data_IF_987907069647
#
_entry.id   IF_987907069647
#
_cell.length_a   1.000
_cell.length_b   1.000
_cell.length_c   1.000
_cell.angle_alpha   90.00
_cell.angle_beta   90.00
_cell.angle_gamma   90.00
#
_symmetry.space_group_name_H-M   'P 1'
#
loop_
_entity.id
_entity.type
_entity.pdbx_description
1 polymer ?
#
# COMPACT_ATOMS: atom_id res chain seq x y z
N UNK A 1 -14.27 -4.00 18.26
CA UNK A 1 -15.21 -3.46 17.83
C UNK A 1 -16.17 -2.76 16.36
N UNK A 2 -17.67 -2.58 16.76
CA UNK A 2 -18.04 -2.82 15.40
C UNK A 2 -17.90 -1.09 14.61
N UNK A 3 -17.45 -1.30 13.34
CA UNK A 3 -17.15 -0.37 12.43
C UNK A 3 -18.39 -0.03 12.08
N UNK A 4 -18.68 1.61 11.90
CA UNK A 4 -19.81 2.28 11.62
C UNK A 4 -19.20 3.75 10.76
N UNK A 5 -18.87 3.44 9.38
CA UNK A 5 -18.62 4.33 8.80
C UNK A 5 -19.02 5.75 8.70
N UNK A 6 -18.24 6.64 8.46
CA UNK A 6 -19.07 8.18 8.10
C UNK A 6 -19.19 8.09 6.51
N UNK A 7 -20.03 9.26 6.22
CA UNK A 7 -20.34 8.96 4.88
C UNK A 7 -19.26 9.35 3.61
N UNK A 8 -18.19 10.51 4.00
CA UNK A 8 -16.73 10.45 3.78
C UNK A 8 -15.96 8.93 3.51
N UNK A 9 -16.31 8.53 4.29
CA UNK A 9 -15.73 7.09 4.72
C UNK A 9 -16.35 6.37 3.86
N UNK A 10 -17.19 6.00 3.67
CA UNK A 10 -18.07 4.64 2.63
C UNK A 10 -17.63 5.25 1.01
N UNK A 11 -17.74 6.61 1.33
CA UNK A 11 -17.35 6.95 -0.43
C UNK A 11 -15.75 6.50 -0.68
N UNK A 12 -14.93 6.93 0.31
CA UNK A 12 -14.01 6.41 -0.13
C UNK A 12 -13.77 4.94 -0.31
N UNK A 13 -14.33 3.80 0.80
CA UNK A 13 -13.93 2.68 0.34
C UNK A 13 -14.70 2.21 -0.69
N UNK A 14 -16.06 2.89 -1.31
CA UNK A 14 -16.33 2.60 -2.47
C UNK A 14 -15.53 3.12 -3.54
N UNK A 15 -14.88 4.15 -3.96
CA UNK A 15 -13.64 4.64 -4.74
C UNK A 15 -12.65 3.69 -4.91
N UNK A 16 -12.05 3.58 -4.05
CA UNK A 16 -10.75 2.32 -3.48
C UNK A 16 -11.47 1.21 -4.50
N UNK A 17 -12.47 0.40 -4.02
CA UNK A 17 -13.40 -0.63 -4.93
C UNK A 17 -13.47 -0.66 -6.17
N UNK A 18 -14.03 0.41 -6.69
CA UNK A 18 -14.29 0.49 -8.37
C UNK A 18 -13.12 0.89 -9.04
N UNK A 19 -12.16 1.55 -8.00
CA UNK A 19 -10.39 2.23 -9.06
C UNK A 19 -9.47 1.19 -9.02
N UNK A 20 -9.10 0.55 -9.75
CA UNK A 20 -7.93 -0.04 -9.82
C UNK A 20 -7.05 0.98 -9.30
N UNK A 21 -6.83 2.16 -9.60
CA UNK A 21 -5.60 2.89 -9.08
C UNK A 21 -6.09 4.57 -8.71
N UNK A 22 -6.07 4.32 -7.41
CA UNK A 22 -6.61 5.40 -6.48
C UNK A 22 -5.62 5.96 -5.66
N UNK A 23 -6.19 7.58 -5.22
CA UNK A 23 -5.19 8.01 -4.41
C UNK A 23 -6.21 8.70 -3.27
N UNK A 24 -5.82 8.52 -1.62
CA UNK A 24 -6.90 9.46 -1.04
C UNK A 24 -6.09 10.26 0.01
N UNK A 25 -6.39 11.61 -0.43
CA UNK A 25 -5.79 12.87 0.39
C UNK A 25 -6.80 13.00 1.81
N UNK A 26 -6.64 12.53 2.86
CA UNK A 26 -7.30 12.94 4.01
C UNK A 26 -6.23 12.79 4.81
N UNK A 27 -6.61 14.41 5.57
CA UNK A 27 -5.76 14.54 6.92
C UNK A 27 -5.66 13.35 7.96
N UNK A 28 -4.85 13.40 8.82
CA UNK A 28 -4.11 12.76 10.03
C UNK A 28 -5.92 12.52 11.00
N UNK A 29 -5.94 11.09 11.32
CA UNK A 29 -6.91 10.97 11.96
C UNK A 29 -8.57 10.34 11.72
N UNK A 30 -8.24 10.78 10.67
CA UNK A 30 -9.80 10.70 9.41
C UNK A 30 -9.83 8.90 9.09
N UNK A 31 -9.08 8.51 9.79
CA UNK A 31 -9.61 6.91 9.30
C UNK A 31 -8.92 6.12 8.15
N UNK A 32 -7.70 6.73 7.52
CA UNK A 32 -7.46 6.54 6.22
C UNK A 32 -6.85 4.48 5.66
N UNK A 33 -6.45 4.27 7.67
CA UNK A 33 -6.41 2.59 7.67
C UNK A 33 -7.61 1.99 7.59
N UNK A 34 -8.62 2.10 8.45
CA UNK A 34 -10.10 1.60 8.43
C UNK A 34 -10.44 1.54 7.55
N UNK A 35 -10.27 2.57 6.51
CA UNK A 35 -11.04 2.71 5.08
C UNK A 35 -10.62 1.80 4.25
N UNK A 36 -8.91 2.17 4.33
CA UNK A 36 -8.50 0.93 3.57
C UNK A 36 -8.42 -0.41 3.63
N UNK A 37 -8.35 -1.07 4.95
CA UNK A 37 -8.93 -2.20 5.38
C UNK A 37 -10.09 -2.93 4.98
N UNK A 38 -11.17 -1.69 5.20
CA UNK A 38 -12.49 -2.17 4.99
C UNK A 38 -13.15 -2.05 3.50
N UNK A 39 -11.89 -1.47 2.50
CA UNK A 39 -12.13 -1.97 1.60
C UNK A 39 -11.54 -3.14 0.93
N UNK A 40 -10.28 -3.43 1.54
CA UNK A 40 -9.94 -4.66 1.39
C UNK A 40 -10.18 -6.02 1.42
N UNK A 41 -11.30 -5.90 2.59
CA UNK A 41 -11.57 -6.68 3.30
C UNK A 41 -13.40 -7.02 2.19
N UNK A 42 -13.68 -6.66 1.32
CA UNK A 42 -14.99 -6.48 0.41
C UNK A 42 -14.31 -6.88 -0.96
N UNK A 43 -12.61 -6.24 -1.21
CA UNK A 43 -12.08 -7.04 -2.58
C UNK A 43 -11.47 -8.14 -2.70
N UNK A 44 -11.46 -8.60 -1.55
CA UNK A 44 -10.62 -10.36 -1.40
C UNK A 44 -11.77 -10.90 -0.51
N UNK A 45 -12.83 -10.79 0.19
CA UNK A 45 -13.87 -12.09 0.38
C UNK A 45 -15.35 -11.47 0.20
N UNK A 46 -15.61 -10.32 -0.49
CA UNK A 46 -16.96 -10.36 -1.38
C UNK A 46 -17.05 -10.09 -2.85
N UNK A 47 -15.87 -9.48 -3.38
CA UNK A 47 -15.73 -9.52 -4.83
C UNK A 47 -14.91 -10.19 -5.23
N UNK A 48 -13.94 -11.01 -4.81
CA UNK A 48 -12.50 -11.78 -4.75
C UNK A 48 -12.00 -11.41 -5.93
N UNK A 49 -11.26 -10.19 -5.75
CA UNK A 49 -10.74 -9.67 -7.00
C UNK A 49 -9.32 -9.03 -6.47
N UNK A 50 -9.33 -9.63 -5.00
CA UNK A 50 -7.62 -9.18 -4.53
C UNK A 50 -7.40 -10.54 -3.68
N UNK A 51 -5.93 -11.52 -3.86
CA UNK A 51 -5.50 -12.97 -3.67
C UNK A 51 -4.37 -12.05 -2.28
N UNK A 52 -3.60 -11.51 -2.69
CA UNK A 52 -2.23 -10.66 -1.49
C UNK A 52 -2.27 -9.29 -1.86
N UNK A 53 -2.00 -8.96 -0.70
CA UNK A 53 -2.00 -7.45 -0.53
C UNK A 53 -0.15 -6.92 -0.15
N UNK A 54 0.14 -6.13 -0.37
CA UNK A 54 1.51 -5.25 0.23
C UNK A 54 0.97 -4.26 0.45
N UNK A 55 1.46 -3.60 1.51
CA UNK A 55 1.04 -2.60 2.28
C UNK A 55 2.59 -2.00 2.83
N UNK A 56 3.06 -0.80 2.28
CA UNK A 56 4.41 -0.17 2.28
C UNK A 56 4.10 1.01 3.63
N UNK A 57 4.12 1.28 4.84
CA UNK A 57 4.42 2.00 5.30
C UNK A 57 5.74 2.59 5.84
N UNK A 58 5.50 3.78 6.79
CA UNK A 58 6.68 4.13 8.02
C UNK A 58 6.52 2.77 8.62
N UNK A 59 8.30 2.80 9.69
CA UNK A 59 8.20 1.72 10.21
C UNK A 59 7.51 1.46 11.56
N UNK A 60 6.93 3.02 12.46
CA UNK A 60 5.86 2.50 13.15
C UNK A 60 4.30 2.51 12.92
N UNK A 61 4.23 2.75 11.80
CA UNK A 61 3.22 2.78 11.06
C UNK A 61 2.61 1.14 10.79
N UNK A 62 3.63 0.58 10.33
CA UNK A 62 3.82 -0.99 9.81
C UNK A 62 3.75 -1.44 10.92
N UNK A 63 4.58 -1.57 12.20
CA UNK A 63 4.82 -2.36 13.28
C UNK A 63 3.65 -2.13 13.96
N UNK A 64 2.95 -0.97 14.21
CA UNK A 64 2.01 -1.24 15.90
C UNK A 64 0.21 -0.60 14.92
N UNK A 65 0.10 0.01 13.72
CA UNK A 65 -0.76 0.52 13.18
C UNK A 65 -1.63 0.03 12.84
N UNK A 66 -1.32 -0.57 11.69
CA UNK A 66 -1.88 -1.96 10.65
C UNK A 66 -2.33 -2.95 11.60
N UNK A 67 -1.39 -3.97 12.10
CA UNK A 67 -1.78 -4.75 13.18
C UNK A 67 -3.10 -4.53 13.82
N UNK A 68 -2.67 -3.02 14.59
CA UNK A 68 -3.69 -3.04 15.84
C UNK A 68 -5.42 -3.06 15.43
N UNK A 69 -5.14 -2.17 13.60
CA UNK A 69 -6.37 -1.53 13.30
C UNK A 69 -7.10 -2.99 12.88
N UNK A 70 -6.29 -3.88 12.31
CA UNK A 70 -7.31 -5.12 12.08
C UNK A 70 -7.57 -6.02 13.30
N UNK A 71 -6.93 -6.01 14.42
CA UNK A 71 -7.23 -6.53 15.65
C UNK A 71 -8.63 -5.96 16.57
N UNK A 72 -8.54 -4.51 15.89
CA UNK A 72 -9.82 -3.80 16.55
C UNK A 72 -10.87 -3.77 16.26
N UNK A 73 -11.27 -4.14 15.02
CA UNK A 73 -12.39 -3.95 13.85
C UNK A 73 -12.80 -5.37 14.18
N UNK A 74 -14.53 -5.49 14.82
CA UNK A 74 -15.34 -7.10 14.21
C UNK A 74 -15.07 -7.50 12.54
N UNK A 75 -15.67 -6.82 12.01
CA UNK A 75 -15.61 -7.12 10.58
C UNK A 75 -14.39 -7.48 9.79
N UNK A 76 -13.32 -7.09 10.64
CA UNK A 76 -11.41 -7.42 10.05
C UNK A 76 -11.15 -8.39 10.59
N UNK A 77 -11.58 -9.10 11.44
CA UNK A 77 -10.99 -10.82 11.99
C UNK A 77 -10.50 -11.46 11.64
N UNK A 78 -11.45 -11.84 9.74
CA UNK A 78 -10.72 -12.54 9.17
C UNK A 78 -9.32 -12.26 8.19
N UNK A 79 -8.92 -11.22 8.08
CA UNK A 79 -8.20 -10.46 7.69
C UNK A 79 -6.48 -10.81 8.27
N UNK A 80 -6.31 -12.52 8.05
CA UNK A 80 -4.72 -12.57 8.31
C UNK A 80 -3.31 -11.66 7.72
N UNK A 81 -2.87 -10.88 9.21
CA UNK A 81 -1.69 -9.79 8.84
C UNK A 81 -0.37 -10.07 8.87
N UNK A 82 0.82 -9.90 8.40
CA UNK A 82 1.98 -10.51 8.39
C UNK A 82 2.71 -8.84 8.36
N UNK A 83 3.61 -8.71 9.59
CA UNK A 83 4.88 -7.33 9.51
C UNK A 83 5.78 -7.81 9.17
N UNK A 84 6.31 -7.69 7.92
CA UNK A 84 7.96 -7.71 7.26
C UNK A 84 8.69 -6.63 8.16
N UNK A 85 9.17 -6.53 9.16
CA UNK A 85 10.22 -5.25 9.52
C UNK A 85 11.04 -5.94 10.29
N UNK A 86 12.14 -5.62 10.78
CA UNK A 86 13.32 -6.73 11.96
C UNK A 86 14.62 -7.05 11.36
N UNK A 87 15.08 -7.85 11.90
CA UNK A 87 16.44 -8.40 10.90
C UNK A 87 15.86 -9.27 10.11
N UNK A 88 16.58 -9.61 9.42
CA UNK A 88 16.84 -10.64 8.44
C UNK A 88 15.98 -12.02 8.28
N UNK A 89 16.41 -12.61 9.42
CA UNK A 89 15.42 -13.73 10.01
C UNK A 89 14.10 -13.72 10.13
N UNK A 90 13.35 -12.24 10.61
CA UNK A 90 12.33 -12.11 11.37
C UNK A 90 11.80 -11.63 9.80
N UNK A 91 12.35 -10.84 9.15
CA UNK A 91 10.98 -11.09 7.73
C UNK A 91 11.40 -11.64 6.49
N UNK A 92 12.53 -12.80 6.67
CA UNK A 92 12.15 -14.22 5.90
C UNK A 92 10.78 -14.81 6.38
N UNK A 93 10.56 -14.55 8.42
CA UNK A 93 10.11 -16.01 8.54
C UNK A 93 8.40 -14.95 8.02
N UNK A 94 8.08 -14.00 8.44
CA UNK A 94 6.98 -12.78 8.00
C UNK A 94 6.83 -13.22 6.94
N UNK A 95 7.36 -13.03 5.38
CA UNK A 95 7.26 -13.10 3.70
C UNK A 95 7.45 -14.86 3.87
N UNK A 96 7.28 -15.42 4.47
CA UNK A 96 6.92 -17.04 4.64
C UNK A 96 5.50 -17.26 5.12
N UNK A 97 5.06 -16.58 6.62
CA UNK A 97 3.99 -17.18 6.56
C UNK A 97 2.96 -16.74 5.69
N UNK A 98 1.63 -17.55 6.10
CA UNK A 98 0.33 -17.39 5.17
C UNK A 98 -0.11 -16.06 5.78
N UNK A 99 -0.32 -15.13 4.74
CA UNK A 99 -1.65 -14.25 5.24
C UNK A 99 -1.97 -13.32 4.05
N UNK A 100 -3.11 -12.30 4.19
CA UNK A 100 -4.08 -11.86 3.41
C UNK A 100 -3.43 -10.67 2.85
N UNK A 101 -2.75 -9.95 4.21
CA UNK A 101 -1.98 -8.62 4.19
C UNK A 101 -0.48 -8.95 4.59
N UNK A 102 0.10 -8.00 3.62
CA UNK A 102 2.06 -8.23 4.47
C UNK A 102 2.16 -6.39 4.46
N UNK A 103 2.73 -6.00 5.46
CA UNK A 103 3.39 -4.56 5.87
C UNK A 103 5.04 -4.77 5.76
N UNK A 104 5.24 -3.59 5.11
CA UNK A 104 6.66 -3.72 5.08
C UNK A 104 6.91 -2.34 5.40
N UNK A 105 7.82 -2.10 5.98
CA UNK A 105 8.57 -0.83 6.24
C UNK A 105 9.30 -0.27 4.73
N UNK A 106 8.87 1.07 4.27
CA UNK A 106 9.50 1.28 3.69
C UNK A 106 10.97 1.33 2.99
N UNK A 107 11.76 1.31 4.05
CA UNK A 107 13.41 1.47 3.79
C UNK A 107 13.72 -0.50 3.81
N UNK A 108 12.68 -1.44 3.64
CA UNK A 108 12.66 -2.85 3.30
C UNK A 108 12.05 -3.08 1.81
N UNK A 109 11.95 -2.12 1.31
CA UNK A 109 11.29 -2.77 -0.56
C UNK A 109 12.29 -3.03 -1.22
N UNK A 110 13.50 -2.40 -1.25
CA UNK A 110 13.96 -3.20 -1.63
C UNK A 110 14.93 -3.98 -1.21
N UNK A 111 14.84 -4.67 -0.29
CA UNK A 111 15.27 -6.35 0.33
C UNK A 111 14.01 -7.16 -0.11
N UNK A 112 13.05 -6.52 -0.03
CA UNK A 112 11.56 -7.72 -0.18
C UNK A 112 11.80 -7.88 -1.43
N UNK A 113 11.78 -7.10 -2.45
CA UNK A 113 12.09 -7.64 -4.17
C UNK A 113 13.02 -8.66 -4.57
N UNK A 114 14.53 -8.19 -4.07
CA UNK A 114 15.83 -8.70 -3.70
C UNK A 114 15.11 -10.07 -3.40
N UNK A 115 14.74 -10.08 -2.24
CA UNK A 115 14.45 -11.52 -2.00
C UNK A 115 13.42 -12.46 -2.92
N UNK A 116 12.63 -11.75 -3.41
CA UNK A 116 11.96 -12.67 -4.83
C UNK A 116 12.63 -12.89 -5.28
N UNK A 117 13.27 -12.27 -5.96
CA UNK A 117 14.24 -12.59 -7.15
C UNK A 117 15.46 -13.31 -6.65
N UNK A 118 15.99 -13.43 -6.01
CA UNK A 118 17.11 -14.31 -4.98
C UNK A 118 16.95 -15.50 -5.29
N UNK A 119 15.26 -15.45 -4.61
CA UNK A 119 14.91 -17.02 -4.83
C UNK A 119 14.10 -17.70 -5.86
N UNK A 120 14.09 -16.95 -7.07
CA UNK A 120 13.28 -17.45 -7.89
C UNK A 120 11.64 -16.92 -8.07
N UNK A 121 11.09 -16.25 -6.59
CA UNK A 121 10.06 -16.36 -6.50
C UNK A 121 9.14 -15.41 -7.49
N UNK A 122 7.85 -15.49 -8.29
CA UNK A 122 7.09 -15.27 -8.98
C UNK A 122 6.75 -14.10 -7.64
N UNK A 123 6.63 -12.44 -8.17
CA UNK A 123 5.79 -11.54 -7.58
C UNK A 123 4.45 -11.49 -7.60
N UNK A 124 3.76 -12.02 -6.25
CA UNK A 124 2.31 -12.25 -6.46
C UNK A 124 1.33 -11.63 -5.54
N UNK A 125 2.31 -10.56 -5.22
CA UNK A 125 1.35 -8.90 -4.89
C UNK A 125 0.45 -8.15 -5.56
N UNK A 126 -0.92 -8.65 -5.67
CA UNK A 126 -1.55 -7.99 -6.79
C UNK A 126 -2.23 -6.93 -6.80
N UNK A 127 -2.22 -6.50 -5.32
CA UNK A 127 -2.38 -4.97 -5.05
C UNK A 127 -1.20 -4.48 -3.76
N UNK A 128 -0.95 -3.21 -3.85
CA UNK A 128 -0.32 -2.35 -3.21
C UNK A 128 -0.92 -1.05 -2.82
N UNK A 129 -0.69 -1.02 -1.39
CA UNK A 129 -1.25 0.36 -0.75
C UNK A 129 0.20 0.82 -0.24
N UNK A 130 0.61 2.19 -0.71
CA UNK A 130 1.41 3.08 -0.10
C UNK A 130 1.19 4.27 0.75
N UNK A 131 1.25 3.45 1.85
CA UNK A 131 0.85 4.71 3.10
C UNK A 131 1.87 5.81 3.31
N UNK A 132 1.28 6.77 3.70
CA UNK A 132 2.55 8.15 3.37
C UNK A 132 2.97 8.31 1.87
N UNK A 133 2.11 8.36 1.04
CA UNK A 133 2.13 8.94 -0.30
C UNK A 133 3.49 9.58 -0.61
N UNK A 134 3.76 10.72 0.36
CA UNK A 134 4.21 11.92 0.02
C UNK A 134 5.72 11.32 0.44
N UNK A 135 6.07 9.79 1.00
CA UNK A 135 7.72 9.79 1.32
C UNK A 135 8.27 9.45 -0.28
N UNK A 136 7.45 9.45 -1.35
CA UNK A 136 8.22 8.86 -2.21
C UNK A 136 8.06 9.88 -3.39
N UNK A 137 8.50 11.33 -3.27
CA UNK A 137 8.50 12.20 -3.68
C UNK A 137 9.22 12.23 -4.52
N UNK A 138 10.79 11.96 -4.53
CA UNK A 138 11.95 11.93 -4.99
C UNK A 138 11.80 10.64 -6.30
N UNK A 139 11.72 10.42 -7.55
CA UNK A 139 11.33 9.52 -8.72
C UNK A 139 12.56 9.05 -8.70
N UNK A 140 14.00 9.58 -8.49
CA UNK A 140 15.31 8.95 -8.28
C UNK A 140 15.76 8.35 -7.17
N UNK A 141 14.77 8.63 -6.28
CA UNK A 141 14.90 7.14 -5.36
C UNK A 141 15.19 5.95 -5.37
N UNK A 142 15.61 5.58 -4.90
CA UNK A 142 16.18 3.74 -4.55
C UNK A 142 14.40 3.35 -4.63
N UNK A 143 13.94 3.52 -3.39
CA UNK A 143 12.31 3.22 -3.00
C UNK A 143 11.92 3.29 -4.28
N UNK A 144 11.51 4.25 -5.50
CA UNK A 144 10.63 4.29 -6.76
C UNK A 144 11.01 3.39 -7.79
N UNK A 145 12.51 3.88 -7.80
CA UNK A 145 13.40 2.43 -8.79
C UNK A 145 12.67 1.16 -8.58
N UNK A 146 12.66 0.57 -7.14
CA UNK A 146 12.32 -0.95 -6.55
C UNK A 146 10.64 -1.21 -7.34
N UNK A 147 9.55 -0.04 -6.78
CA UNK A 147 8.93 -0.25 -7.01
C UNK A 147 8.22 -0.60 -8.43
N UNK A 148 8.82 0.48 -8.96
CA UNK A 148 8.63 0.70 -10.96
C UNK A 148 9.14 -1.05 -11.31
N UNK A 149 9.83 -1.95 -10.53
CA UNK A 149 10.45 -3.35 -10.94
C UNK A 149 8.97 -4.37 -11.22
N UNK A 150 8.80 -4.27 -10.25
CA UNK A 150 7.54 -4.97 -9.67
C UNK A 150 5.84 -4.46 -10.14
N UNK A 151 5.89 -2.83 -10.48
CA UNK A 151 4.58 -2.88 -11.08
C UNK A 151 4.00 -3.31 -11.96
N UNK A 152 4.33 -3.99 -13.20
CA UNK A 152 3.74 -4.79 -14.30
C UNK A 152 3.11 -6.27 -13.93
N UNK A 153 3.38 -6.57 -12.68
CA UNK A 153 2.69 -7.66 -11.92
C UNK A 153 2.03 -7.02 -10.82
N UNK A 154 1.60 -6.15 -10.70
CA UNK A 154 0.71 -5.54 -9.77
C UNK A 154 -0.85 -4.96 -10.08
N UNK A 155 -1.92 -4.91 -10.14
CA UNK A 155 -2.97 -4.83 -10.71
C UNK A 155 -3.86 -3.76 -10.38
N UNK A 156 -3.64 -3.48 -8.97
CA UNK A 156 -4.33 -2.01 -8.25
C UNK A 156 -3.30 -1.77 -7.26
N UNK A 157 -3.43 -0.32 -7.58
CA UNK A 157 -2.14 0.31 -6.04
C UNK A 157 -3.39 1.28 -5.69
N UNK A 158 -3.54 1.50 -4.28
CA UNK A 158 -4.08 2.98 -3.51
C UNK A 158 -2.67 3.87 -2.43
N UNK A 159 -3.04 4.85 -3.04
CA UNK A 159 -2.09 5.95 -2.62
C UNK A 159 -2.62 6.60 -1.13
N UNK A 160 -2.04 6.71 -0.16
CA UNK A 160 -2.50 7.48 1.08
C UNK A 160 -1.25 8.53 1.42
N UNK A 161 -2.15 9.67 1.60
CA UNK A 161 -1.45 10.82 1.67
C UNK A 161 -2.65 11.83 3.07
N UNK A 162 -1.94 13.01 3.80
CA UNK A 162 -2.52 13.94 4.12
C UNK A 162 -2.00 14.73 3.64
N UNK A 163 -0.88 15.12 3.16
CA UNK A 163 -0.47 16.47 2.29
C UNK A 163 -0.35 15.89 0.92
N UNK A 164 -0.66 16.45 -0.03
CA UNK A 164 -0.45 15.90 -1.52
C UNK A 164 1.06 16.51 -1.84
N UNK A 165 0.92 17.53 -1.73
CA UNK A 165 2.36 18.71 -2.09
C UNK A 165 2.93 19.47 -1.26
N UNK A 166 4.52 19.31 -1.24
CA UNK A 166 4.92 20.13 -0.28
C UNK A 166 6.24 20.89 -0.64
N UNK A 167 6.45 20.58 -1.92
CA UNK A 167 7.27 21.05 -3.05
C UNK A 167 6.82 21.63 -4.21
N UNK A 168 5.41 21.18 -4.44
CA UNK A 168 4.53 21.16 -6.35
C UNK A 168 4.58 20.74 -6.93
N UNK A 169 4.51 21.06 -8.21
CA UNK A 169 3.65 19.91 -9.56
C UNK A 169 5.17 18.36 -9.57
N UNK A 170 6.07 18.39 -9.28
CA UNK A 170 7.33 17.70 -9.24
C UNK A 170 7.09 16.29 -8.42
N UNK A 171 6.86 16.83 -7.38
CA UNK A 171 6.23 16.28 -5.80
C UNK A 171 4.97 14.88 -6.51
N UNK A 172 3.70 15.99 -6.83
CA UNK A 172 2.83 15.50 -7.43
C UNK A 172 3.00 14.62 -8.47
N UNK A 173 3.59 14.59 -9.62
CA UNK A 173 3.69 13.98 -10.84
C UNK A 173 4.71 12.42 -10.30
N UNK A 174 5.87 12.54 -9.19
CA UNK A 174 6.15 11.68 -9.24
C UNK A 174 5.03 10.61 -7.98
N UNK A 175 4.49 10.92 -6.83
CA UNK A 175 3.09 10.35 -6.07
C UNK A 175 2.48 9.42 -7.51
N UNK A 176 1.51 10.57 -8.06
CA UNK A 176 0.88 9.38 -9.16
C UNK A 176 1.38 8.94 -10.04
N UNK A 177 3.03 8.84 -10.41
CA UNK A 177 3.33 8.06 -11.96
C UNK A 177 3.56 7.23 -11.13
N UNK A 178 3.86 7.15 -9.29
CA UNK A 178 4.20 5.53 -8.60
C UNK A 178 3.05 4.46 -8.81
N UNK A 179 1.66 5.22 -8.99
CA UNK A 179 0.76 4.75 -8.79
C UNK A 179 0.00 4.34 -10.15
N UNK A 180 0.01 5.13 -11.19
CA UNK A 180 -0.28 5.09 -12.80
C UNK A 180 0.57 4.65 -13.71
N UNK A 181 1.85 4.73 -13.51
CA UNK A 181 2.74 4.53 -14.33
C UNK A 181 3.04 5.59 -15.50
N UNK A 182 2.60 6.71 -15.17
CA UNK A 182 2.49 8.00 -15.59
C UNK A 182 1.52 8.22 -17.04
N UNK A 183 0.78 7.60 -16.72
CA UNK A 183 -0.53 7.19 -17.86
C UNK A 183 -1.41 9.21 -17.81
N UNK A 184 -1.36 9.72 -16.60
CA UNK A 184 -1.96 11.02 -16.53
C UNK A 184 -1.68 12.46 -16.26
N UNK A 185 -0.48 12.06 -16.26
CA UNK A 185 0.28 12.96 -16.22
C UNK A 185 1.72 12.84 -17.48
N UNK A 186 1.72 11.87 -17.94
CA UNK A 186 2.74 11.69 -19.05
C UNK A 186 4.07 11.19 -18.47
N UNK A 187 5.12 11.41 -19.42
CA UNK A 187 6.63 10.72 -19.03
C UNK A 187 7.11 12.00 -18.95
N UNK A 188 7.96 12.13 -17.54
CA UNK A 188 8.99 12.96 -16.88
C UNK A 188 9.69 13.36 -18.61
N UNK A 189 9.45 15.10 -18.56
CA UNK A 189 10.22 15.40 -20.17
C UNK A 189 11.81 15.38 -19.60
N UNK A 190 12.13 14.39 -20.86
CA UNK A 190 13.87 14.50 -21.07
C UNK A 190 14.14 15.86 -20.58
N UNK A 191 15.15 15.66 -19.56
CA UNK A 191 15.94 16.98 -19.33
C UNK A 191 16.91 17.45 -20.89
#
# INVERSE_FOLDING_TARGET
>A
MKYTPHDYQKYCIEYIREHPVSALFLDMGLGKTIITLTALNALMFDELKVNKVLVIAPLRVARDTWPAEVKKWDHLQNLEISVIVGSVKERTAAVNHNAFIYVVNRENVKWLVEYYEKNGLRWDFDMIVIDELSSFKNYQSQRFKWLRKVRPFVKRWVGLTGTPTSNGLMDLWAEIGILDGGERLGRLPSR
#
